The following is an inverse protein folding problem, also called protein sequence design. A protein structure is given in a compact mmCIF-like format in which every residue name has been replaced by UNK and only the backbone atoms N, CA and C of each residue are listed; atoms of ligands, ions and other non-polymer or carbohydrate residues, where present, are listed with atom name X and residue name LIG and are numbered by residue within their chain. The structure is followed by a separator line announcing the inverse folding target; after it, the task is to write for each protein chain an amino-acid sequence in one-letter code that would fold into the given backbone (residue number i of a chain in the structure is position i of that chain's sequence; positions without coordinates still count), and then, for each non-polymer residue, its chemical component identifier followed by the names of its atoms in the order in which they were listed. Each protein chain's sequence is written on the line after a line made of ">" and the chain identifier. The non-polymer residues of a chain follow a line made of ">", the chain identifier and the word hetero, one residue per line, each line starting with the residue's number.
data_IF_595035586808
#
_entry.id   IF_595035586808
#
_cell.length_a   1.000
_cell.length_b   1.000
_cell.length_c   1.000
_cell.angle_alpha   90.00
_cell.angle_beta   90.00
_cell.angle_gamma   90.00
#
_symmetry.space_group_name_H-M   'P 1'
#
loop_
_entity.id
_entity.type
_entity.pdbx_description
1 polymer ?
#
# COMPACT_ATOMS: atom_id res chain seq x y z
N UNK A 1 31.27 -17.19 8.54
CA UNK A 1 31.12 -16.32 7.88
C UNK A 1 30.02 -16.16 6.95
N UNK A 2 29.35 -15.40 6.93
CA UNK A 2 27.72 -15.26 5.73
C UNK A 2 28.41 -14.62 4.93
N UNK A 3 27.82 -15.42 3.61
CA UNK A 3 28.51 -15.10 2.74
C UNK A 3 27.52 -13.85 2.09
N UNK A 4 29.20 -13.33 0.96
CA UNK A 4 28.49 -12.18 0.92
C UNK A 4 27.25 -11.79 -0.37
N UNK A 5 26.41 -12.76 -0.92
CA UNK A 5 25.93 -13.27 -2.29
C UNK A 5 24.40 -12.92 -1.79
N UNK A 6 23.51 -13.05 -0.74
CA UNK A 6 22.98 -12.99 0.15
C UNK A 6 21.99 -11.97 0.29
N UNK A 7 22.68 -10.27 0.05
CA UNK A 7 22.55 -8.93 0.34
C UNK A 7 21.42 -8.45 -0.61
N UNK A 8 21.88 -8.88 -1.93
CA UNK A 8 20.90 -8.23 -2.91
C UNK A 8 19.28 -8.77 -3.99
N UNK A 9 18.80 -9.63 -2.90
CA UNK A 9 17.67 -10.20 -3.28
C UNK A 9 16.51 -9.64 -2.32
N UNK A 10 15.89 -8.72 -2.64
CA UNK A 10 14.53 -8.29 -2.17
C UNK A 10 13.78 -9.19 -2.43
N UNK A 11 13.78 -10.81 -1.43
CA UNK A 11 13.03 -11.80 -1.56
C UNK A 11 11.93 -11.59 -1.31
N UNK A 12 10.68 -11.55 -1.84
CA UNK A 12 9.43 -11.43 -1.11
C UNK A 12 9.66 -12.37 -0.10
N UNK A 13 9.99 -12.55 0.77
CA UNK A 13 10.03 -13.66 1.83
C UNK A 13 8.81 -13.64 2.75
N UNK A 14 7.74 -14.40 2.05
CA UNK A 14 6.65 -14.45 2.79
C UNK A 14 5.79 -15.52 2.69
N UNK A 15 5.06 -16.61 3.52
CA UNK A 15 3.97 -17.74 3.93
C UNK A 15 2.90 -17.12 3.25
N UNK A 16 2.33 -16.14 2.44
CA UNK A 16 1.66 -15.35 1.75
C UNK A 16 1.49 -15.74 0.59
N UNK A 17 2.69 -16.54 -0.17
CA UNK A 17 3.17 -16.65 -2.03
C UNK A 17 2.94 -18.02 -1.41
N UNK A 18 1.87 -18.13 -2.62
CA UNK A 18 1.49 -19.58 -3.27
C UNK A 18 2.71 -20.44 -3.68
N UNK A 19 2.26 -21.88 -4.83
CA UNK A 19 3.52 -22.61 -4.50
C UNK A 19 4.13 -21.60 -5.66
N UNK A 20 5.98 -22.22 -5.26
CA UNK A 20 7.28 -21.65 -5.72
C UNK A 20 7.63 -22.32 -6.69
N UNK A 21 7.28 -21.94 -8.38
CA UNK A 21 7.84 -23.00 -9.25
C UNK A 21 9.05 -22.20 -9.41
N UNK A 22 8.71 -20.81 -10.67
CA UNK A 22 9.44 -19.98 -11.21
C UNK A 22 9.18 -18.58 -10.33
N UNK A 23 10.25 -18.54 -9.92
CA UNK A 23 10.98 -17.13 -8.90
C UNK A 23 10.22 -15.79 -10.03
N UNK A 24 10.32 -15.67 -10.90
CA UNK A 24 9.82 -14.46 -12.23
C UNK A 24 8.01 -14.66 -12.61
N UNK A 25 7.99 -15.96 -12.99
CA UNK A 25 6.26 -16.01 -12.94
C UNK A 25 6.06 -16.00 -11.04
N UNK A 26 6.36 -16.57 -10.53
CA UNK A 26 5.54 -16.53 -9.03
C UNK A 26 5.64 -14.65 -8.58
N UNK A 27 6.52 -13.96 -9.07
CA UNK A 27 6.68 -12.79 -8.65
C UNK A 27 5.40 -11.69 -9.63
N UNK A 28 4.90 -12.26 -10.72
CA UNK A 28 4.28 -11.60 -11.84
C UNK A 28 2.77 -11.73 -11.47
N UNK A 29 2.52 -13.17 -10.94
CA UNK A 29 0.91 -13.96 -10.84
C UNK A 29 0.98 -13.71 -9.52
N UNK A 30 1.50 -13.88 -8.72
CA UNK A 30 1.49 -13.60 -7.00
C UNK A 30 1.83 -12.95 -6.00
N UNK A 31 2.89 -12.23 -6.30
CA UNK A 31 3.35 -11.20 -5.70
C UNK A 31 2.40 -10.16 -5.55
N UNK A 32 2.72 -9.06 -4.07
CA UNK A 32 2.44 -7.78 -4.56
C UNK A 32 2.91 -6.97 -3.63
N UNK A 33 3.21 -5.24 -3.76
CA UNK A 33 3.76 -4.41 -3.64
C UNK A 33 4.13 -4.38 -1.83
N UNK A 34 3.22 -5.07 -0.98
CA UNK A 34 3.51 -5.39 -0.20
C UNK A 34 4.64 -6.10 0.79
N UNK A 35 5.12 -6.91 -0.09
CA UNK A 35 5.90 -7.40 0.09
C UNK A 35 7.49 -7.17 -0.01
N UNK A 36 7.45 -5.94 -0.62
CA UNK A 36 8.95 -4.70 -0.84
C UNK A 36 9.28 -4.95 0.77
N UNK A 37 10.66 -5.53 0.49
CA UNK A 37 11.32 -4.88 2.18
C UNK A 37 12.46 -3.81 1.86
N UNK A 38 12.66 -3.92 0.44
CA UNK A 38 14.15 -3.02 0.33
C UNK A 38 13.99 -2.27 -1.11
N UNK A 39 13.83 -0.82 -1.58
CA UNK A 39 14.59 -0.24 -2.86
C UNK A 39 15.11 0.72 -2.70
N UNK A 40 16.31 0.41 -3.80
CA UNK A 40 17.66 1.11 -3.69
C UNK A 40 17.23 2.65 -4.88
N UNK A 41 16.85 3.48 -4.79
CA UNK A 41 17.09 4.98 -5.53
C UNK A 41 18.22 5.50 -5.83
N UNK A 42 18.96 5.99 -6.99
CA UNK A 42 20.08 6.52 -7.46
C UNK A 42 21.50 6.21 -6.23
N UNK A 43 21.54 5.06 -5.65
CA UNK A 43 22.41 4.46 -5.03
C UNK A 43 22.00 4.68 -3.74
N UNK A 44 21.00 5.15 -3.37
CA UNK A 44 20.43 5.31 -1.39
C UNK A 44 19.55 4.52 -1.88
N UNK A 45 19.25 3.78 -0.51
CA UNK A 45 17.97 3.10 0.39
C UNK A 45 16.75 3.88 0.99
N UNK A 46 16.13 3.97 -0.28
CA UNK A 46 14.61 4.67 0.08
C UNK A 46 13.73 3.78 0.89
N UNK A 47 13.41 1.80 0.70
CA UNK A 47 12.77 1.89 1.28
C UNK A 47 13.93 0.57 2.14
N UNK A 48 13.57 0.33 3.36
CA UNK A 48 14.50 -0.54 4.06
C UNK A 48 13.59 -1.58 5.26
N UNK A 49 13.68 -2.47 5.44
CA UNK A 49 13.12 -3.54 6.54
C UNK A 49 11.51 -2.87 6.52
N UNK A 50 11.29 -2.92 4.48
CA UNK A 50 9.48 -2.80 4.55
C UNK A 50 9.06 -1.04 5.13
N UNK A 51 9.85 -0.18 5.82
CA UNK A 51 9.33 1.06 5.80
C UNK A 51 10.65 2.31 4.79
N UNK A 52 9.72 3.03 4.66
CA UNK A 52 10.12 3.84 3.47
C UNK A 52 11.00 5.02 4.72
N UNK A 53 12.21 5.52 4.26
CA UNK A 53 12.98 6.40 5.10
C UNK A 53 12.88 7.64 4.86
N UNK A 54 12.29 8.01 3.38
CA UNK A 54 12.15 9.41 3.21
C UNK A 54 11.07 10.68 4.10
N UNK A 55 10.59 9.87 4.50
CA UNK A 55 9.47 10.34 4.88
C UNK A 55 8.67 9.90 6.30
N UNK A 56 8.00 10.62 6.79
CA UNK A 56 7.57 10.29 8.11
C UNK A 56 5.99 9.85 7.57
N UNK A 57 5.28 8.58 8.00
CA UNK A 57 4.37 8.22 7.91
C UNK A 57 3.39 7.72 8.80
N UNK A 58 3.79 8.24 9.98
CA UNK A 58 3.19 7.49 11.07
C UNK A 58 1.49 8.38 10.93
N UNK A 59 1.02 9.34 10.60
CA UNK A 59 0.00 9.91 10.22
C UNK A 59 -0.89 10.05 9.15
N UNK A 60 0.16 9.36 7.98
CA UNK A 60 -0.42 9.17 6.36
C UNK A 60 -1.96 8.64 6.41
N UNK A 61 -2.32 7.75 7.51
CA UNK A 61 -3.42 7.05 7.29
C UNK A 61 -4.89 7.72 7.71
N UNK A 62 -4.79 8.69 8.79
CA UNK A 62 -5.48 10.08 9.32
C UNK A 62 -5.29 10.82 8.57
N UNK A 63 -4.28 10.73 7.64
CA UNK A 63 -4.52 11.98 6.68
C UNK A 63 -5.41 11.90 5.39
N UNK A 64 -5.15 10.95 5.36
CA UNK A 64 -5.77 10.03 3.85
C UNK A 64 -7.11 10.02 4.31
N UNK A 65 -7.39 8.89 5.02
CA UNK A 65 -9.13 8.94 5.61
C UNK A 65 -9.51 10.81 5.55
N UNK A 66 -8.73 11.69 6.38
CA UNK A 66 -9.81 13.21 6.46
C UNK A 66 -9.87 13.43 5.20
N UNK A 67 -9.10 13.81 4.26
CA UNK A 67 -8.88 14.34 2.64
C UNK A 67 -9.98 13.39 1.96
N UNK A 68 -10.53 11.90 2.00
CA UNK A 68 -11.34 11.02 1.10
C UNK A 68 -12.41 12.02 1.79
N UNK A 69 -12.98 12.14 3.26
CA UNK A 69 -14.06 12.74 4.48
C UNK A 69 -14.42 14.47 3.29
N UNK A 70 -12.86 14.97 3.46
CA UNK A 70 -13.47 16.44 2.88
C UNK A 70 -14.20 16.02 1.62
N UNK A 71 -13.53 15.23 0.46
CA UNK A 71 -13.79 14.82 -0.64
C UNK A 71 -15.31 14.32 -1.10
N UNK A 72 -15.16 13.36 -0.30
CA UNK A 72 -17.10 12.94 -0.67
C UNK A 72 -17.98 13.77 -0.25
N UNK A 73 -17.68 15.03 1.10
CA UNK A 73 -18.56 15.50 1.38
C UNK A 73 -18.66 16.68 0.50
N UNK A 74 -17.36 17.15 -0.33
CA UNK A 74 -17.85 18.28 -1.80
C UNK A 74 -19.14 17.60 -2.35
N UNK A 75 -19.69 16.45 -2.69
CA UNK A 75 -20.18 15.88 -3.81
C UNK A 75 -21.39 16.21 -3.59
N UNK A 76 -22.11 16.46 -2.00
CA UNK A 76 -23.32 17.17 -1.58
C UNK A 76 -23.56 18.72 -2.68
N UNK A 77 -22.32 19.06 -2.40
CA UNK A 77 -22.37 20.91 -3.30
C UNK A 77 -22.62 20.85 -4.83
N UNK A 78 -22.48 19.80 -5.22
CA UNK A 78 -22.61 19.26 -7.18
C UNK A 78 -24.38 18.81 -6.84
N UNK A 79 -24.77 17.92 -5.99
CA UNK A 79 -25.80 17.51 -5.78
C UNK A 79 -26.88 18.53 -6.28
N UNK A 80 -27.89 18.28 -7.49
CA UNK A 80 -28.82 18.92 -7.34
C UNK A 80 -30.17 19.25 -5.93
N UNK A 81 -30.19 18.03 -5.22
CA UNK A 81 -30.97 17.46 -3.95
C UNK A 81 -29.91 18.07 -2.60
N UNK A 82 -28.92 18.41 -2.65
CA UNK A 82 -28.31 18.75 -1.65
C UNK A 82 -28.39 17.58 -0.98
N UNK A 83 -28.08 16.42 -1.36
CA UNK A 83 -27.90 15.39 -0.49
C UNK A 83 -26.85 15.10 0.40
N UNK A 84 -26.99 14.38 1.74
CA UNK A 84 -25.90 14.59 2.63
C UNK A 84 -25.06 13.09 1.89
N UNK A 85 -23.85 13.08 2.81
CA UNK A 85 -22.44 12.55 1.82
C UNK A 85 -22.88 10.64 2.53
N UNK A 86 -23.56 10.75 3.20
CA UNK A 86 -24.39 8.93 3.38
C UNK A 86 -24.83 8.76 2.57
N UNK A 87 -25.77 9.72 1.79
CA UNK A 87 -26.94 9.14 1.16
C UNK A 87 -26.33 8.60 0.01
N UNK A 88 -25.28 9.76 -0.62
CA UNK A 88 -24.85 9.68 -1.63
C UNK A 88 -23.88 8.15 -1.84
N UNK A 89 -23.04 7.85 -0.62
CA UNK A 89 -22.10 7.13 -0.91
C UNK A 89 -22.74 6.11 0.92
N UNK A 90 -23.65 5.48 0.71
CA UNK A 90 -23.78 4.24 1.57
C UNK A 90 -22.94 3.54 1.35
N UNK A 91 -22.56 2.91 2.50
CA UNK A 91 -22.01 1.58 2.59
C UNK A 91 -22.83 0.53 1.72
N UNK A 92 -21.47 0.01 1.02
CA UNK A 92 -21.43 -1.20 0.42
C UNK A 92 -21.33 -2.52 0.66
N UNK A 93 -20.60 -2.36 2.03
CA UNK A 93 -20.99 -3.60 2.90
C UNK A 93 -21.51 -3.37 4.57
N UNK A 94 -21.89 -4.26 5.39
CA UNK A 94 -21.67 -3.74 6.36
C UNK A 94 -20.94 -3.64 7.89
N UNK A 95 -20.39 -2.25 8.08
CA UNK A 95 -19.99 -1.46 8.78
C UNK A 95 -19.62 -2.70 10.07
N UNK A 96 -18.52 -2.89 10.21
CA UNK A 96 -18.34 -3.73 11.44
C UNK A 96 -17.10 -2.88 12.60
#
# INVERSE_FOLDING_TARGET
>A
MPNKRDADTSANQGTRIGPHADPIRTLIMNCAGRGITRVVLAGRAIIEEAQIKTVDTGDDQQRAQSFLEKRMASFSNSDFKRRPASELFPPGFPVR
#
